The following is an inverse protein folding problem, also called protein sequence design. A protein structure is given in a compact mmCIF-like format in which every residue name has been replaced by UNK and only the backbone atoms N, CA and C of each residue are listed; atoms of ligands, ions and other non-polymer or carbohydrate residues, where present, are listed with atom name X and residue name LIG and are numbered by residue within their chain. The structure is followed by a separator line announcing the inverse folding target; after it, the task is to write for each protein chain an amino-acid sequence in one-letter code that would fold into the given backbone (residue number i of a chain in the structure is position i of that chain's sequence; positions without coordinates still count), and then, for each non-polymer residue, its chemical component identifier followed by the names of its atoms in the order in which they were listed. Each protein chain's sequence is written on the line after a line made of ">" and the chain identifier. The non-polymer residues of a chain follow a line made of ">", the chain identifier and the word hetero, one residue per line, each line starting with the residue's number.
data_IF_217575144094
#
_entry.id   IF_217575144094
#
_cell.length_a   1.000
_cell.length_b   1.000
_cell.length_c   1.000
_cell.angle_alpha   90.00
_cell.angle_beta   90.00
_cell.angle_gamma   90.00
#
_symmetry.space_group_name_H-M   'P 1'
#
loop_
_entity.id
_entity.type
_entity.pdbx_description
1 polymer ?
#
# COMPACT_ATOMS: atom_id res chain seq x y z
N UNK A 1 -1.46 14.62 -8.52
CA UNK A 1 -1.02 13.57 -7.92
C UNK A 1 -1.82 12.71 -7.14
N UNK A 2 -1.94 13.46 -5.42
CA UNK A 2 -2.77 12.80 -4.51
C UNK A 2 -4.52 12.44 -4.97
N UNK A 3 -4.94 13.95 -5.65
CA UNK A 3 -6.06 13.92 -5.88
C UNK A 3 -6.48 12.42 -6.75
N UNK A 4 -5.58 12.36 -7.58
CA UNK A 4 -5.67 11.57 -8.66
C UNK A 4 -5.77 10.02 -8.66
N UNK A 5 -4.88 9.70 -7.15
CA UNK A 5 -4.66 8.63 -6.63
C UNK A 5 -5.85 7.95 -6.15
N UNK A 6 -6.80 9.00 -5.25
CA UNK A 6 -7.73 8.90 -4.61
C UNK A 6 -8.57 8.61 -5.42
N UNK A 7 -8.86 9.36 -6.69
CA UNK A 7 -10.07 8.90 -7.52
C UNK A 7 -9.68 7.34 -8.38
N UNK A 8 -8.41 6.87 -8.84
CA UNK A 8 -8.57 5.60 -8.61
C UNK A 8 -8.57 4.73 -7.80
N UNK A 9 -8.60 4.89 -6.67
CA UNK A 9 -8.69 4.10 -5.71
C UNK A 9 -10.46 4.45 -5.26
N UNK A 10 -10.86 5.28 -5.18
CA UNK A 10 -12.21 5.44 -5.82
C UNK A 10 -12.84 4.16 -6.36
N UNK A 11 -12.78 4.73 -7.86
CA UNK A 11 -13.17 3.84 -9.41
C UNK A 11 -12.84 2.44 -8.88
N UNK A 12 -12.02 1.87 -8.22
CA UNK A 12 -11.51 0.40 -7.65
C UNK A 12 -12.57 -0.07 -6.90
N UNK A 13 -12.44 0.77 -5.84
CA UNK A 13 -13.74 0.32 -4.81
C UNK A 13 -14.97 0.37 -5.54
N UNK A 14 -15.96 1.28 -5.69
CA UNK A 14 -16.67 1.03 -6.62
C UNK A 14 -16.78 -0.43 -7.45
N UNK A 15 -15.99 -1.31 -8.52
CA UNK A 15 -16.08 -2.10 -9.35
C UNK A 15 -15.75 -2.90 -8.20
N UNK A 16 -15.17 -3.13 -7.49
CA UNK A 16 -15.22 -4.29 -6.32
C UNK A 16 -16.57 -3.99 -5.67
N UNK A 17 -17.08 -2.88 -4.94
CA UNK A 17 -18.64 -3.47 -4.86
C UNK A 17 -19.70 -4.03 -5.56
N UNK A 18 -19.69 -3.34 -6.64
CA UNK A 18 -20.56 -3.98 -7.36
C UNK A 18 -20.44 -5.21 -7.67
N UNK A 19 -18.96 -5.81 -7.68
CA UNK A 19 -18.74 -7.60 -7.85
C UNK A 19 -19.53 -8.03 -6.41
N UNK A 20 -19.38 -7.70 -5.36
CA UNK A 20 -19.40 -7.76 -4.29
C UNK A 20 -21.36 -8.11 -4.03
N UNK A 21 -21.81 -7.07 -4.77
CA UNK A 21 -23.48 -7.36 -5.18
C UNK A 21 -23.53 -8.03 -5.75
N UNK A 22 -23.23 -8.55 -7.11
CA UNK A 22 -23.84 -9.46 -7.79
C UNK A 22 -23.49 -10.57 -7.26
N UNK A 23 -22.52 -11.28 -6.52
CA UNK A 23 -21.65 -12.12 -5.57
C UNK A 23 -23.08 -12.19 -4.65
N UNK A 24 -23.83 -11.35 -3.85
CA UNK A 24 -24.58 -11.25 -2.94
C UNK A 24 -25.54 -12.13 -3.47
N UNK A 25 -25.89 -11.51 -4.84
CA UNK A 25 -27.07 -11.78 -5.68
C UNK A 25 -27.21 -13.01 -6.57
N UNK A 26 -26.32 -13.71 -6.47
CA UNK A 26 -26.35 -15.24 -6.96
C UNK A 26 -26.62 -16.20 -5.74
N UNK A 27 -26.00 -15.46 -4.33
CA UNK A 27 -26.07 -16.16 -3.42
C UNK A 27 -27.54 -16.41 -2.65
N UNK A 28 -28.55 -15.19 -3.08
CA UNK A 28 -29.59 -15.06 -2.55
C UNK A 28 -30.23 -16.58 -3.01
N UNK A 29 -30.28 -17.21 -3.61
CA UNK A 29 -31.36 -18.13 -4.61
C UNK A 29 -30.86 -19.41 -4.02
N UNK A 30 -29.36 -19.69 -3.41
CA UNK A 30 -28.50 -21.04 -3.87
C UNK A 30 -28.13 -21.00 -1.63
N UNK A 31 -29.44 -21.81 -1.77
CA UNK A 31 -28.81 -22.09 -0.27
C UNK A 31 -27.57 -22.74 0.18
N UNK A 32 -27.34 -24.10 0.06
CA UNK A 32 -25.90 -24.91 0.35
C UNK A 32 -24.74 -24.56 -1.10
N UNK A 33 -25.29 -23.59 -1.91
CA UNK A 33 -24.20 -23.48 -3.16
C UNK A 33 -23.55 -21.56 -2.05
N UNK A 34 -24.05 -20.66 -1.42
CA UNK A 34 -23.04 -20.22 -0.70
C UNK A 34 -22.54 -20.30 0.02
N UNK A 35 -22.32 -21.61 0.45
CA UNK A 35 -20.98 -22.03 1.30
C UNK A 35 -19.59 -22.15 0.20
N UNK A 36 -19.97 -22.04 -1.31
CA UNK A 36 -19.26 -22.09 -2.07
C UNK A 36 -18.55 -20.98 -2.76
N UNK A 37 -19.40 -19.58 -2.28
CA UNK A 37 -19.42 -18.39 -3.12
C UNK A 37 -18.65 -17.36 -1.61
N UNK A 38 -18.54 -18.03 -0.55
CA UNK A 38 -18.47 -17.81 1.33
C UNK A 38 -16.64 -17.25 1.18
N UNK A 39 -15.92 -17.79 0.86
CA UNK A 39 -14.27 -17.66 0.66
C UNK A 39 -14.13 -16.45 -0.49
N UNK A 40 -14.65 -16.23 -1.99
CA UNK A 40 -14.88 -15.09 -2.56
C UNK A 40 -15.40 -14.05 -1.91
N UNK A 41 -16.33 -13.80 -1.32
CA UNK A 41 -17.22 -12.95 -0.85
C UNK A 41 -15.80 -12.34 -0.01
N UNK A 42 -15.69 -13.18 1.09
CA UNK A 42 -15.15 -12.71 2.06
C UNK A 42 -13.92 -12.11 1.57
N UNK A 43 -13.19 -12.88 0.31
CA UNK A 43 -11.90 -11.94 -0.39
C UNK A 43 -12.24 -10.42 -0.87
N UNK A 44 -13.54 -10.34 -1.78
CA UNK A 44 -13.77 -9.10 -2.45
C UNK A 44 -14.34 -7.90 -0.93
N UNK A 45 -14.79 -8.73 0.23
CA UNK A 45 -14.90 -7.79 1.48
C UNK A 45 -13.47 -6.98 1.73
N UNK A 46 -12.56 -8.44 1.57
CA UNK A 46 -11.26 -7.36 2.27
C UNK A 46 -10.63 -6.73 1.39
N UNK A 47 -10.68 -6.73 0.19
CA UNK A 47 -10.21 -5.73 -0.98
C UNK A 47 -10.96 -4.47 -1.08
N UNK A 48 -12.39 -4.34 -0.29
CA UNK A 48 -12.58 -3.26 -0.07
C UNK A 48 -12.28 -2.63 1.01
N UNK A 49 -12.26 -3.17 1.92
CA UNK A 49 -11.65 -2.82 3.52
C UNK A 49 -9.98 -2.26 3.02
N UNK A 50 -9.31 -3.00 2.48
CA UNK A 50 -8.17 -2.42 1.76
C UNK A 50 -8.22 -1.31 1.20
N UNK A 51 -9.00 -1.17 0.72
CA UNK A 51 -9.06 0.14 -0.18
C UNK A 51 -9.66 1.22 0.58
N UNK A 52 -10.77 1.25 1.07
CA UNK A 52 -10.78 2.05 2.41
C UNK A 52 -9.96 2.81 2.90
N UNK A 53 -9.19 1.80 3.71
CA UNK A 53 -7.87 2.10 4.15
C UNK A 53 -6.84 2.90 3.68
N UNK A 54 -6.60 2.27 2.24
CA UNK A 54 -5.55 3.10 1.00
C UNK A 54 -5.99 4.58 1.19
N UNK A 55 -7.57 4.79 0.67
CA UNK A 55 -8.42 6.30 1.12
C UNK A 55 -8.00 7.01 1.94
N UNK A 56 -8.62 6.37 2.95
CA UNK A 56 -8.08 7.22 4.04
C UNK A 56 -6.63 7.70 4.40
N UNK A 57 -5.37 6.33 4.16
CA UNK A 57 -3.91 6.78 4.52
C UNK A 57 -3.89 8.22 3.37
N UNK A 58 -4.38 7.96 1.98
CA UNK A 58 -3.91 9.06 1.19
C UNK A 58 -4.37 10.50 1.47
N UNK A 59 -5.75 10.37 2.00
CA UNK A 59 -6.21 11.83 2.93
C UNK A 59 -5.65 12.36 3.71
N UNK A 60 -4.95 11.55 4.71
CA UNK A 60 -4.51 11.71 5.92
C UNK A 60 -2.58 12.19 5.39
N UNK A 61 -2.50 11.91 4.08
CA UNK A 61 -0.87 12.23 3.78
C UNK A 61 -0.96 13.65 3.65
N UNK A 62 0.48 14.30 3.83
CA UNK A 62 0.62 15.50 3.72
C UNK A 62 0.72 15.93 2.36
N UNK A 63 0.80 16.93 1.80
CA UNK A 63 0.76 17.46 0.18
C UNK A 63 2.65 17.00 -0.04
N UNK A 64 2.54 16.34 -0.67
CA UNK A 64 3.96 16.18 -1.05
C UNK A 64 4.95 14.75 -0.61
N UNK A 65 4.08 14.07 0.12
CA UNK A 65 4.66 13.16 1.26
C UNK A 65 5.36 11.79 -0.32
N UNK A 66 4.93 11.75 -1.41
CA UNK A 66 5.08 10.60 -2.56
C UNK A 66 6.19 11.94 -3.57
N UNK A 67 6.42 12.87 -3.04
CA UNK A 67 6.53 13.83 -3.97
C UNK A 67 8.53 13.78 -3.07
N UNK A 68 9.12 12.93 -3.90
CA UNK A 68 10.69 12.28 -3.59
C UNK A 68 11.23 13.79 -2.95
N UNK A 69 11.59 13.20 -1.66
CA UNK A 69 12.57 14.19 -0.74
C UNK A 69 13.87 14.83 -2.36
N UNK A 70 13.50 16.07 -1.85
CA UNK A 70 14.76 16.41 -2.49
C UNK A 70 15.80 16.32 -1.81
N UNK A 71 16.66 15.09 -2.81
CA UNK A 71 18.39 14.46 -2.52
C UNK A 71 18.37 15.73 -1.57
N UNK A 72 19.18 15.58 -0.34
CA UNK A 72 19.20 16.51 0.49
C UNK A 72 20.59 16.87 0.33
N UNK A 73 20.85 18.37 -0.86
CA UNK A 73 21.80 18.88 -0.83
C UNK A 73 22.68 18.86 -0.02
N UNK A 74 23.63 17.80 -0.75
CA UNK A 74 24.96 17.24 0.10
C UNK A 74 25.37 18.54 0.52
N UNK A 75 26.05 18.96 1.61
CA UNK A 75 26.30 20.05 1.80
C UNK A 75 28.00 20.08 1.50
N UNK A 76 28.28 21.08 0.17
CA UNK A 76 29.64 21.12 -0.09
C UNK A 76 30.45 20.89 0.47
N UNK A 77 30.79 19.93 0.89
CA UNK A 77 32.42 19.34 1.59
C UNK A 77 33.82 20.33 1.08
N UNK A 78 34.00 20.86 2.07
CA UNK A 78 35.19 21.43 1.66
C UNK A 78 36.78 20.57 1.30
N UNK A 79 36.82 20.89 0.38
CA UNK A 79 37.55 19.71 -0.78
C UNK A 79 39.10 19.18 0.53
N UNK A 80 38.99 17.82 0.00
CA UNK A 80 39.78 16.89 1.05
C UNK A 80 39.55 15.68 1.59
N UNK A 81 39.96 14.60 0.63
CA UNK A 81 39.71 13.56 1.40
C UNK A 81 38.67 12.62 0.70
N UNK A 82 39.57 11.14 0.36
CA UNK A 82 38.58 9.92 0.28
C UNK A 82 37.96 9.59 1.46
N UNK A 83 37.23 8.52 1.01
CA UNK A 83 36.37 7.38 1.85
C UNK A 83 35.44 7.64 2.50
N UNK A 84 34.33 6.93 2.35
CA UNK A 84 32.80 7.04 2.43
C UNK A 84 32.20 6.90 3.75
N UNK A 85 31.56 6.92 4.82
CA UNK A 85 31.48 6.41 5.78
C UNK A 85 30.20 5.10 5.88
N UNK A 86 31.36 3.89 5.64
CA UNK A 86 30.73 2.70 5.75
C UNK A 86 30.33 2.35 7.38
N UNK A 87 29.10 2.92 7.32
CA UNK A 87 28.68 2.03 9.20
C UNK A 87 28.60 0.38 8.88
N UNK A 88 29.34 -0.22 8.48
CA UNK A 88 29.89 -1.72 8.82
C UNK A 88 30.37 -1.74 10.09
N UNK A 89 30.32 -1.78 10.88
CA UNK A 89 30.65 -2.22 12.08
C UNK A 89 31.50 -3.28 11.71
N UNK A 90 33.23 -4.28 11.68
CA UNK A 90 33.78 -4.97 11.72
C UNK A 90 33.58 -5.74 12.67
N UNK A 91 32.73 -7.13 13.07
CA UNK A 91 32.89 -7.94 14.13
C UNK A 91 33.57 -8.53 13.81
N UNK A 92 35.19 -8.75 14.60
CA UNK A 92 35.85 -9.02 14.83
C UNK A 92 35.53 -10.76 15.58
N UNK A 93 35.47 -12.05 14.95
CA UNK A 93 35.03 -12.94 15.80
C UNK A 93 36.53 -13.69 16.35
N UNK A 94 36.87 -13.60 17.38
CA UNK A 94 38.19 -14.17 17.59
C UNK A 94 37.88 -15.72 17.79
N UNK A 95 38.46 -16.99 17.27
CA UNK A 95 38.07 -18.23 18.04
C UNK A 95 39.26 -18.42 18.69
N UNK A 96 38.95 -18.26 19.71
CA UNK A 96 39.26 -18.59 21.16
C UNK A 96 39.45 -20.18 21.65
#
# INVERSE_FOLDING_TARGET
>A
MAAENIEILNQARESFVRKRRAMAEQMIPAGAAAQRFAPAFADLQNAIEALDRAIADEEKLPEGYATKEPETARPDLPNGGDATPSNVVDVDFDPS
#
